data_IF_767757941880
#
_entry.id   IF_767757941880
#
_cell.length_a   1.000
_cell.length_b   1.000
_cell.length_c   1.000
_cell.angle_alpha   90.00
_cell.angle_beta   90.00
_cell.angle_gamma   90.00
#
_symmetry.space_group_name_H-M   'P 1'
#
loop_
_entity.id
_entity.type
_entity.pdbx_description
1 polymer ?
#
# COMPACT_ATOMS: atom_id res chain seq x y z
N UNK A 1 -13.88 -7.50 24.60
CA UNK A 1 -12.30 -7.76 24.10
C UNK A 1 -12.72 -7.22 22.45
N UNK A 2 -12.46 -5.92 22.32
CA UNK A 2 -12.09 -5.03 21.24
C UNK A 2 -11.87 -6.68 20.57
N UNK A 3 -12.43 -7.19 19.20
CA UNK A 3 -12.08 -8.00 18.32
C UNK A 3 -10.82 -7.43 17.84
N UNK A 4 -9.57 -8.28 17.34
CA UNK A 4 -8.23 -7.81 16.78
C UNK A 4 -8.61 -7.20 15.25
N UNK A 5 -8.20 -6.18 15.00
CA UNK A 5 -8.68 -5.55 13.49
C UNK A 5 -8.00 -6.77 12.20
N UNK A 6 -8.40 -6.63 11.53
CA UNK A 6 -8.55 -7.38 10.46
C UNK A 6 -6.72 -7.28 9.94
N UNK A 7 -5.92 -6.16 9.92
CA UNK A 7 -5.13 -5.75 9.81
C UNK A 7 -3.56 -6.50 10.51
N UNK A 8 -4.30 -7.30 11.79
CA UNK A 8 -2.73 -8.37 12.33
C UNK A 8 -3.04 -9.43 11.77
N UNK A 9 -4.23 -9.93 10.77
CA UNK A 9 -3.79 -11.42 10.08
C UNK A 9 -3.55 -10.85 8.58
N UNK A 10 -2.87 -9.61 8.28
CA UNK A 10 -2.18 -9.03 6.86
C UNK A 10 -0.70 -9.93 7.24
N UNK A 11 -0.39 -11.00 5.46
CA UNK A 11 0.66 -11.49 5.23
C UNK A 11 1.77 -10.63 5.43
N UNK A 12 2.43 -10.65 6.46
CA UNK A 12 3.71 -9.92 6.35
C UNK A 12 4.82 -10.65 6.18
N UNK A 13 5.98 -10.29 4.99
CA UNK A 13 6.89 -10.74 4.30
C UNK A 13 8.14 -11.07 6.12
N UNK A 14 8.75 -12.17 5.82
CA UNK A 14 9.70 -12.45 7.02
C UNK A 14 10.53 -11.26 7.12
N UNK A 15 10.83 -10.58 8.28
CA UNK A 15 11.42 -9.94 8.34
C UNK A 15 11.76 -8.22 8.55
N UNK A 16 10.34 -7.98 8.26
CA UNK A 16 10.12 -6.14 8.00
C UNK A 16 10.45 -5.78 9.26
N UNK A 17 10.91 -4.51 9.31
CA UNK A 17 12.02 -4.11 10.30
C UNK A 17 10.02 -2.77 10.59
N UNK A 18 9.06 -3.09 10.52
CA UNK A 18 8.07 -2.52 11.12
C UNK A 18 6.43 -3.49 10.94
N UNK A 19 5.64 -2.70 11.74
CA UNK A 19 4.36 -3.51 12.03
C UNK A 19 3.29 -2.76 11.72
N UNK A 20 1.51 -3.33 11.77
CA UNK A 20 0.51 -2.17 11.73
C UNK A 20 0.17 -2.17 13.12
N UNK A 21 -0.07 -0.98 13.26
CA UNK A 21 -0.77 -0.13 14.24
C UNK A 21 -1.64 1.25 14.48
N UNK A 22 -3.03 0.86 14.83
CA UNK A 22 -3.82 2.26 14.92
C UNK A 22 -3.42 3.53 15.21
N UNK A 23 -3.10 4.58 14.26
CA UNK A 23 -2.50 6.04 14.03
C UNK A 23 -3.40 6.69 14.44
N UNK A 24 -3.52 7.70 15.63
CA UNK A 24 -4.58 8.65 16.27
C UNK A 24 -5.17 9.32 15.14
N UNK A 25 -5.80 9.49 14.55
CA UNK A 25 -6.89 10.81 13.73
C UNK A 25 -6.24 10.13 12.52
N UNK A 26 -5.80 9.10 11.97
CA UNK A 26 -5.41 9.13 10.52
C UNK A 26 -5.83 7.33 10.50
N UNK A 27 -6.00 6.66 11.38
CA UNK A 27 -6.46 5.72 11.13
C UNK A 27 -5.81 4.10 11.09
N UNK A 28 -4.79 3.86 10.32
CA UNK A 28 -4.11 2.18 10.70
C UNK A 28 -2.24 3.02 9.65
N UNK A 29 -1.48 2.64 10.23
CA UNK A 29 -0.33 3.31 9.68
C UNK A 29 0.83 1.92 10.25
N UNK A 30 2.30 1.50 9.62
CA UNK A 30 3.23 1.31 9.59
C UNK A 30 3.94 2.05 10.28
N UNK A 31 4.63 1.46 11.64
CA UNK A 31 5.34 1.92 12.52
C UNK A 31 6.96 1.10 12.63
N UNK A 32 7.97 1.66 12.61
CA UNK A 32 9.23 1.13 12.56
C UNK A 32 9.25 0.11 14.34
N UNK A 33 9.81 -1.06 14.13
CA UNK A 33 10.14 -2.07 15.16
C UNK A 33 11.22 -1.64 15.94
N UNK A 34 12.39 -1.41 14.95
CA UNK A 34 13.67 -1.62 15.20
C UNK A 34 14.69 0.04 14.56
N UNK A 35 15.79 0.12 15.14
CA UNK A 35 16.28 1.00 14.25
C UNK A 35 16.33 0.50 12.62
N UNK A 36 16.12 1.75 11.34
CA UNK A 36 16.24 1.17 10.11
C UNK A 36 17.65 2.20 10.07
N UNK A 37 18.24 1.57 8.81
CA UNK A 37 19.18 1.94 8.29
C UNK A 37 19.21 3.07 6.97
N UNK A 38 19.52 4.25 7.40
CA UNK A 38 19.35 5.15 5.68
C UNK A 38 19.09 4.28 4.71
N UNK A 39 18.57 4.05 3.54
CA UNK A 39 18.61 3.32 2.43
C UNK A 39 18.19 1.73 2.49
N UNK A 40 18.04 1.00 3.65
CA UNK A 40 17.84 -0.09 3.76
C UNK A 40 16.32 -0.36 3.17
N UNK A 41 16.02 -1.28 3.14
CA UNK A 41 15.21 -2.22 2.27
C UNK A 41 13.70 -2.34 3.85
N UNK A 42 12.71 -1.39 3.69
CA UNK A 42 11.57 -1.42 4.57
C UNK A 42 10.18 -2.66 4.40
N UNK A 43 10.63 -2.47 2.67
CA UNK A 43 8.89 -3.42 2.04
C UNK A 43 9.68 -4.14 0.73
N UNK A 44 9.29 -5.42 0.34
CA UNK A 44 9.15 -5.66 -1.20
C UNK A 44 7.73 -6.21 -1.09
N UNK A 45 6.61 -5.78 -1.95
CA UNK A 45 5.68 -6.67 -1.63
C UNK A 45 5.46 -6.26 -3.52
N UNK A 46 4.82 -8.02 -3.58
CA UNK A 46 3.84 -7.77 -5.51
C UNK A 46 2.91 -7.43 -5.11
N UNK A 47 2.18 -7.06 -6.09
CA UNK A 47 1.01 -6.82 -6.63
C UNK A 47 0.38 -8.24 -5.87
N UNK A 48 -1.11 -8.41 -5.39
CA UNK A 48 -1.69 -8.67 -5.09
C UNK A 48 -2.61 -9.34 -6.71
N UNK A 49 -2.74 -8.52 -7.34
CA UNK A 49 -3.12 -8.46 -8.67
C UNK A 49 -3.09 -6.86 -9.33
N UNK A 50 -2.91 -6.93 -11.10
CA UNK A 50 -2.85 -5.74 -11.98
C UNK A 50 -4.02 -6.08 -12.35
N UNK A 51 -4.61 -4.46 -12.44
CA UNK A 51 -5.30 -3.95 -13.97
C UNK A 51 -4.60 -2.76 -14.72
N UNK A 52 -4.49 -3.69 -15.58
CA UNK A 52 -4.22 -2.53 -16.84
C UNK A 52 -4.88 -1.60 -17.72
N UNK A 53 -5.48 -0.83 -16.88
CA UNK A 53 -6.48 0.66 -17.74
C UNK A 53 -6.00 1.59 -16.83
N UNK A 54 -6.34 2.87 -17.51
CA UNK A 54 -6.43 3.89 -16.68
C UNK A 54 -7.16 3.81 -15.16
N UNK A 55 -6.52 4.89 -14.02
CA UNK A 55 -7.85 4.53 -13.08
C UNK A 55 -9.09 4.79 -12.98
N UNK A 56 -9.31 5.80 -13.88
CA UNK A 56 -10.73 6.64 -14.11
C UNK A 56 -11.45 5.47 -14.86
N UNK A 57 -10.91 4.65 -15.25
CA UNK A 57 -11.76 3.71 -16.32
C UNK A 57 -12.12 2.32 -15.46
N UNK A 58 -11.41 2.03 -14.23
CA UNK A 58 -11.40 1.24 -13.71
C UNK A 58 -12.83 0.61 -12.91
N UNK A 59 -13.69 -0.22 -12.88
CA UNK A 59 -15.22 -0.63 -11.84
C UNK A 59 -15.18 -1.77 -11.63
N UNK A 60 -16.19 -2.02 -10.93
CA UNK A 60 -16.49 -3.08 -10.05
C UNK A 60 -16.15 -4.30 -10.70
N UNK A 61 -16.81 -3.87 -11.70
CA UNK A 61 -16.45 -5.20 -13.00
C UNK A 61 -15.33 -5.59 -13.27
N UNK A 62 -14.13 -4.91 -13.52
CA UNK A 62 -12.62 -5.35 -13.77
C UNK A 62 -11.77 -5.29 -12.12
N UNK A 63 -12.34 -5.07 -11.61
CA UNK A 63 -11.56 -5.50 -9.98
C UNK A 63 -12.52 -6.87 -9.64
N UNK A 64 -13.67 -7.61 -9.64
CA UNK A 64 -14.50 -8.77 -9.20
C UNK A 64 -13.52 -9.67 -10.47
N UNK A 65 -13.61 -9.09 -11.58
CA UNK A 65 -12.94 -10.30 -12.67
C UNK A 65 -11.23 -10.77 -12.37
N UNK A 66 -10.71 -9.56 -11.92
CA UNK A 66 -9.07 -9.95 -11.30
C UNK A 66 -9.40 -10.67 -9.87
N UNK A 67 -10.33 -10.27 -9.12
CA UNK A 67 -10.66 -11.05 -7.88
C UNK A 67 -10.58 -12.38 -8.19
N UNK A 68 -11.91 -12.77 -8.52
CA UNK A 68 -12.16 -14.03 -9.25
C UNK A 68 -10.82 -14.99 -10.03
N UNK A 69 -9.54 -14.65 -10.21
CA UNK A 69 -8.61 -14.96 -10.48
C UNK A 69 -7.71 -15.40 -9.35
N UNK A 70 -8.24 -15.26 -8.31
CA UNK A 70 -6.84 -14.73 -7.30
C UNK A 70 -7.40 -16.17 -6.18
N UNK A 71 -5.88 -17.01 -5.84
CA UNK A 71 -6.14 -18.19 -4.92
C UNK A 71 -6.78 -17.68 -4.13
N UNK A 72 -7.25 -18.83 -3.04
CA UNK A 72 -8.09 -18.56 -1.40
C UNK A 72 -6.94 -17.65 -0.52
N UNK A 73 -6.36 -17.90 -0.79
CA UNK A 73 -5.27 -17.21 0.22
C UNK A 73 -5.07 -15.86 0.11
N UNK A 74 -5.26 -14.96 -1.53
CA UNK A 74 -5.27 -14.07 -1.46
C UNK A 74 -6.44 -13.59 -1.28
N UNK A 75 -7.53 -14.27 -2.03
CA UNK A 75 -8.48 -13.52 -1.48
C UNK A 75 -9.07 -13.31 0.16
N UNK A 76 -8.72 -13.95 0.50
CA UNK A 76 -8.95 -14.07 2.00
C UNK A 76 -7.86 -12.54 2.30
N UNK A 77 -6.60 -12.43 2.03
CA UNK A 77 -6.00 -11.10 2.39
C UNK A 77 -6.49 -9.99 2.02
N UNK A 78 -7.21 -10.00 0.60
CA UNK A 78 -7.88 -9.05 -0.16
C UNK A 78 -9.39 -8.48 0.67
N UNK A 79 -9.89 -9.68 1.59
CA UNK A 79 -11.14 -9.27 2.19
C UNK A 79 -10.66 -8.90 3.80
N UNK A 80 -9.37 -8.87 3.74
CA UNK A 80 -9.33 -7.80 5.35
C UNK A 80 -9.14 -6.31 4.95
N UNK A 81 -8.93 -5.77 3.77
CA UNK A 81 -8.96 -4.51 3.64
C UNK A 81 -10.26 -3.72 4.10
N UNK A 82 -9.47 -2.63 4.67
CA UNK A 82 -10.76 -1.71 5.31
C UNK A 82 -10.38 -0.08 4.69
N UNK A 83 -11.00 0.68 5.13
CA UNK A 83 -11.22 2.18 5.15
C UNK A 83 -9.60 2.46 5.94
N UNK A 84 -9.38 3.68 6.31
CA UNK A 84 -8.56 4.03 6.89
C UNK A 84 -8.89 3.92 8.57
N UNK A 85 -10.32 3.90 8.88
CA UNK A 85 -10.69 3.44 10.71
C UNK A 85 -11.10 1.57 10.53
N UNK A 86 -11.87 1.05 10.43
CA UNK A 86 -12.27 -0.07 10.51
C UNK A 86 -13.39 -0.99 9.62
N UNK A 87 -13.72 0.20 8.74
CA UNK A 87 -14.89 -0.39 8.36
C UNK A 87 -14.62 -0.74 6.90
N UNK A 88 -15.51 -2.26 6.54
CA UNK A 88 -15.65 -2.35 4.96
C UNK A 88 -15.81 -1.44 4.10
N UNK A 89 -14.85 -1.27 2.98
CA UNK A 89 -15.41 -0.86 1.34
C UNK A 89 -16.82 -1.09 0.97
N UNK A 90 -17.47 -0.19 0.40
CA UNK A 90 -18.51 -0.11 -0.11
C UNK A 90 -18.59 -1.20 -1.15
N UNK A 91 -17.56 -0.84 -2.13
CA UNK A 91 -17.40 -1.47 -3.55
C UNK A 91 -16.26 -1.97 -3.62
N UNK A 92 -15.91 -2.89 -4.83
CA UNK A 92 -14.54 -3.74 -4.87
C UNK A 92 -13.84 -2.53 -5.25
N UNK A 93 -14.36 -1.98 -6.31
CA UNK A 93 -13.33 -1.04 -6.54
C UNK A 93 -13.17 0.40 -5.52
N UNK A 94 -13.77 0.87 -4.82
CA UNK A 94 -13.20 1.49 -3.69
C UNK A 94 -12.03 0.77 -3.09
N UNK A 95 -12.46 -0.54 -2.36
CA UNK A 95 -11.69 -1.48 -2.23
C UNK A 95 -10.21 -1.45 -2.91
N UNK A 96 -10.27 -1.25 -4.03
CA UNK A 96 -9.07 -1.35 -5.53
C UNK A 96 -8.34 -0.19 -5.23
N UNK A 97 -9.05 1.11 -5.38
CA UNK A 97 -8.82 2.86 -5.67
C UNK A 97 -7.93 3.05 -4.22
N UNK A 98 -8.31 2.98 -3.21
CA UNK A 98 -7.60 3.05 -1.80
C UNK A 98 -6.38 2.16 -1.70
N UNK A 99 -6.48 1.20 -2.14
CA UNK A 99 -4.99 0.24 -1.67
C UNK A 99 -4.33 0.10 -3.11
N UNK A 100 -4.48 0.71 -4.53
CA UNK A 100 -3.52 0.13 -5.82
C UNK A 100 -2.46 1.85 -5.76
N UNK A 101 -1.98 0.95 -6.55
CA UNK A 101 -0.56 2.03 -7.32
C UNK A 101 -0.40 1.94 -8.51
N UNK A 102 -0.09 3.37 -9.09
CA UNK A 102 0.52 3.00 -10.44
C UNK A 102 1.81 2.18 -10.99
N UNK A 103 1.90 1.14 -11.25
CA UNK A 103 3.14 0.52 -11.66
C UNK A 103 3.48 0.74 -13.09
N UNK A 104 2.82 0.90 -13.77
CA UNK A 104 3.42 1.62 -15.14
C UNK A 104 4.92 2.14 -15.68
N UNK A 105 5.77 1.86 -16.10
CA UNK A 105 7.14 2.27 -16.68
C UNK A 105 6.32 3.93 -17.49
N UNK A 106 6.58 5.23 -17.15
CA UNK A 106 6.14 6.35 -17.74
C UNK A 106 7.10 6.51 -18.64
N UNK A 107 8.41 5.94 -18.87
CA UNK A 107 9.52 6.01 -20.10
C UNK A 107 9.25 5.20 -21.26
N UNK A 108 8.37 4.34 -20.97
CA UNK A 108 8.32 2.78 -21.96
C UNK A 108 7.09 2.86 -22.86
N UNK A 109 6.55 3.93 -22.84
CA UNK A 109 4.89 4.18 -23.78
C UNK A 109 3.86 3.62 -23.19
N UNK A 110 3.91 2.55 -22.13
CA UNK A 110 3.33 1.49 -21.73
C UNK A 110 2.16 2.12 -20.74
N UNK A 111 1.06 1.37 -21.34
CA UNK A 111 -0.47 1.49 -20.86
C UNK A 111 -0.15 1.95 -19.06
N UNK A 112 -1.08 2.57 -18.67
CA UNK A 112 -1.41 2.63 -17.06
C UNK A 112 -1.70 1.58 -16.98
N UNK A 113 -1.15 0.61 -15.59
CA UNK A 113 -1.23 0.08 -14.65
C UNK A 113 -1.61 0.46 -13.15
N UNK A 114 -2.36 -0.17 -12.76
CA UNK A 114 -2.22 -0.38 -11.37
C UNK A 114 -2.31 -1.61 -10.50
N UNK A 115 -1.54 -1.51 -9.47
CA UNK A 115 -1.60 -3.21 -8.70
C UNK A 115 -2.12 -2.76 -7.32
N UNK A 116 -2.59 -3.71 -6.36
CA UNK A 116 -3.15 -3.72 -5.35
C UNK A 116 -2.25 -3.95 -4.30
N UNK A 117 -1.87 -3.94 -3.61
CA UNK A 117 -0.71 -3.67 -2.83
C UNK A 117 -1.09 -3.58 -1.22
N UNK A 118 -1.66 -4.19 -0.46
CA UNK A 118 -2.21 -4.28 1.05
C UNK A 118 -1.76 -3.85 1.89
N UNK A 119 0.31 -3.70 2.10
CA UNK A 119 1.10 -3.92 3.17
C UNK A 119 0.83 -1.93 2.42
N UNK A 120 1.97 -1.92 1.43
CA UNK A 120 1.70 -0.92 0.69
C UNK A 120 1.27 0.29 1.28
N UNK A 121 -0.36 0.08 0.70
CA UNK A 121 -1.46 1.24 1.26
C UNK A 121 -1.45 1.33 2.38
N UNK A 122 -0.48 0.72 3.85
CA UNK A 122 -0.84 1.35 5.16
C UNK A 122 0.39 2.27 5.71
N UNK A 123 1.41 2.69 4.52
CA UNK A 123 2.19 3.73 4.87
C UNK A 123 1.55 5.18 4.54
N UNK A 124 1.85 5.86 5.74
CA UNK A 124 0.83 7.22 5.71
C UNK A 124 1.58 7.85 4.82
N UNK A 125 1.02 8.95 4.32
CA UNK A 125 1.69 10.41 3.77
C UNK A 125 2.07 11.03 5.04
N UNK A 126 3.06 11.87 4.10
CA UNK A 126 3.64 13.23 5.50
C UNK A 126 4.21 14.33 4.26
N UNK A 127 4.32 15.62 4.53
CA UNK A 127 4.56 16.80 3.97
C UNK A 127 6.34 16.66 3.91
N UNK A 128 6.82 15.95 5.56
CA UNK A 128 8.14 15.54 5.82
C UNK A 128 8.29 14.14 6.04
N UNK A 129 8.45 13.53 4.68
CA UNK A 129 8.52 11.54 4.41
C UNK A 129 9.62 11.68 5.02
N UNK A 130 9.97 9.84 5.60
CA UNK A 130 11.17 9.66 5.94
C UNK A 130 11.45 8.32 5.13
N UNK A 131 10.13 7.40 4.21
CA UNK A 131 10.49 6.66 3.29
C UNK A 131 10.32 7.16 1.83
N UNK A 132 10.53 6.36 0.92
CA UNK A 132 10.62 6.69 0.06
C UNK A 132 10.31 5.74 -1.35
N UNK A 133 9.51 5.01 -2.10
CA UNK A 133 9.28 4.22 -2.86
C UNK A 133 10.46 4.59 -4.08
N UNK A 134 11.25 3.82 -4.44
CA UNK A 134 12.44 4.11 -5.39
C UNK A 134 11.37 4.23 -6.89
N UNK A 135 12.05 5.54 -7.54
CA UNK A 135 11.06 5.07 -9.31
C UNK A 135 11.71 4.12 -10.00
N UNK A 136 12.60 3.61 -9.59
CA UNK A 136 13.12 2.00 -10.54
C UNK A 136 12.24 0.89 -9.63
N UNK A 137 10.85 0.90 -10.38
CA UNK A 137 10.24 -0.24 -10.29
C UNK A 137 11.37 -1.36 -10.92
N UNK A 138 12.09 -2.25 -10.62
CA UNK A 138 13.22 -3.09 -11.09
C UNK A 138 12.18 -3.36 -11.96
N UNK A 139 13.20 -2.98 -13.63
CA UNK A 139 12.66 -3.55 -15.33
C UNK A 139 12.75 -4.91 -14.94
N UNK A 140 11.46 -5.20 -15.17
CA UNK A 140 11.32 -6.91 -15.23
C UNK A 140 10.64 -7.61 -13.83
N UNK A 141 10.37 -6.94 -12.73
CA UNK A 141 9.77 -7.32 -11.92
C UNK A 141 8.74 -6.54 -11.26
N UNK A 142 7.36 -6.90 -11.52
CA UNK A 142 5.96 -6.34 -10.87
C UNK A 142 6.00 -6.24 -9.62
N UNK A 143 6.54 -5.09 -8.96
CA UNK A 143 6.91 -5.50 -7.34
C UNK A 143 7.43 -3.88 -7.13
N UNK A 144 6.05 -3.44 -5.69
CA UNK A 144 6.20 -2.32 -5.04
C UNK A 144 7.35 -2.45 -4.50
N UNK A 145 8.45 -1.56 -4.16
CA UNK A 145 9.76 -1.47 -3.04
C UNK A 145 9.65 0.12 -2.09
N UNK A 146 10.07 -0.58 -1.48
CA UNK A 146 9.81 0.88 0.10
C UNK A 146 10.87 0.59 0.62
N UNK A 147 12.04 1.81 0.82
CA UNK A 147 12.98 2.34 1.34
C UNK A 147 12.92 3.28 2.36
N UNK A 148 13.85 3.25 3.52
CA UNK A 148 13.80 4.51 3.88
C UNK A 148 15.24 5.50 3.50
N UNK A 149 14.42 6.56 3.35
CA UNK A 149 15.15 8.04 2.89
C UNK A 149 15.42 8.72 4.30
N UNK A 150 15.19 8.64 5.27
CA UNK A 150 15.82 9.77 6.41
C UNK A 150 16.54 8.73 7.55
N UNK A 151 17.54 9.51 8.49
CA UNK A 151 17.66 8.61 9.27
C UNK A 151 16.58 8.47 10.73
N UNK A 152 16.41 7.20 11.34
CA UNK A 152 15.05 7.38 12.23
C UNK A 152 15.97 7.63 13.27
N UNK A 153 14.71 8.40 14.27
CA UNK A 153 14.26 8.25 16.20
C UNK A 153 13.22 6.61 15.98
N UNK A 154 13.48 5.87 17.42
CA UNK A 154 13.24 5.15 17.14
C UNK A 154 11.79 5.17 17.43
N UNK A 155 10.63 4.23 16.90
CA UNK A 155 9.18 4.13 17.20
C UNK A 155 8.30 5.67 16.48
N UNK A 156 9.12 5.83 15.62
CA UNK A 156 7.94 7.09 14.45
C UNK A 156 7.34 5.78 13.30
N UNK A 157 6.71 6.78 12.88
CA UNK A 157 5.47 5.79 12.30
C UNK A 157 6.30 6.55 10.59
N UNK A 158 6.28 5.54 9.51
CA UNK A 158 7.05 5.40 8.29
C UNK A 158 5.74 5.99 7.33
N UNK A 159 6.46 7.34 7.33
CA UNK A 159 5.64 8.57 5.99
C UNK A 159 5.97 8.72 4.80
N UNK A 160 5.78 7.68 4.13
CA UNK A 160 5.94 8.45 2.25
C UNK A 160 5.68 9.34 1.68
N UNK A 161 6.56 10.25 1.17
CA UNK A 161 6.49 11.02 0.30
C UNK A 161 5.50 11.13 -0.80
N UNK A 162 4.63 12.43 -0.99
CA UNK A 162 3.69 12.68 -1.87
C UNK A 162 4.72 13.07 -2.68
N UNK A 163 4.56 12.80 -4.18
CA UNK A 163 2.99 12.49 -5.09
C UNK A 163 3.06 10.70 -5.76
N UNK A 164 2.15 9.99 -5.27
CA UNK A 164 1.84 8.60 -5.80
C UNK A 164 0.45 9.13 -6.05
N UNK A 165 -0.07 9.06 -7.52
CA UNK A 165 -1.54 9.22 -7.75
C UNK A 165 -2.18 8.02 -6.83
N UNK A 166 -2.55 8.44 -5.79
CA UNK A 166 -4.14 7.79 -5.18
C UNK A 166 -4.88 9.78 -4.78
N UNK A 167 -5.69 9.82 -5.38
CA UNK A 167 -6.25 11.34 -4.74
C UNK A 167 -6.66 11.37 -3.59
N UNK A 168 -5.91 11.21 -2.27
CA UNK A 168 -6.15 11.87 -1.49
C UNK A 168 -5.40 13.70 -0.86
N UNK A 169 -6.25 14.09 -1.37
CA UNK A 169 -6.19 15.54 -1.15
C UNK A 169 -5.69 15.72 0.61
N UNK A 170 -4.49 16.18 1.28
CA UNK A 170 -4.22 16.55 2.47
C UNK A 170 -5.18 18.17 2.50
N UNK A 171 -6.55 17.91 3.02
CA UNK A 171 -6.80 19.29 3.11
C UNK A 171 -5.99 19.51 4.72
N UNK A 172 -6.27 20.63 4.55
CA UNK A 172 -5.30 21.21 5.91
C UNK A 172 -6.34 21.78 6.55
N UNK A 173 -5.36 21.96 8.05
CA UNK A 173 -5.59 22.21 9.45
C UNK A 173 -5.95 21.28 10.63
#
# INVERSE_FOLDING_TARGET
MSAAHPYHRLEMPAEVPFELRPSPGKGWGAFATKHIDRGSLILSEKPTFMIRKSHTEITDYHVTMAFQKLSPSQRAQFLLLRDNGTSRFTSMNEAFAENSFNVANSDRDEPEAHGLFPLHSRFNHSCIPNAKVPTILNAGLDMSVIKLCVLPAIAWPVYLAPPFNNLVTCDGD
#
